data_IF_549005479194
#
_entry.id   IF_549005479194
#
_cell.length_a   1.000
_cell.length_b   1.000
_cell.length_c   1.000
_cell.angle_alpha   90.00
_cell.angle_beta   90.00
_cell.angle_gamma   90.00
#
_symmetry.space_group_name_H-M   'P 1'
#
loop_
_entity.id
_entity.type
_entity.pdbx_description
1 polymer ?
#
# COMPACT_ATOMS: atom_id res chain seq x y z
N UNK A 1 -2.51 16.80 19.93
CA UNK A 1 -2.81 16.04 18.45
C UNK A 1 -1.89 14.67 18.51
N UNK A 2 -3.03 13.47 19.17
CA UNK A 2 -2.33 11.87 19.04
C UNK A 2 -2.12 11.58 17.41
N UNK A 3 -0.37 11.52 17.29
CA UNK A 3 0.09 10.45 16.23
C UNK A 3 -0.77 9.41 16.38
N UNK A 4 -1.46 8.79 15.79
CA UNK A 4 -2.04 7.40 15.47
C UNK A 4 -0.99 6.66 15.06
N UNK A 5 -0.65 5.79 15.92
CA UNK A 5 0.04 4.51 15.59
C UNK A 5 0.15 3.86 14.64
N UNK A 6 1.50 3.91 13.73
CA UNK A 6 2.22 3.58 12.37
C UNK A 6 1.52 1.92 12.16
N UNK A 7 0.33 2.05 12.39
CA UNK A 7 -0.80 0.41 12.30
C UNK A 7 -0.21 0.32 10.60
N UNK A 8 0.16 -1.03 10.48
CA UNK A 8 0.58 -1.90 9.56
C UNK A 8 -0.47 -2.15 8.80
N UNK A 9 -1.37 -2.29 7.66
CA UNK A 9 -2.71 -2.67 7.06
C UNK A 9 -2.29 -3.31 6.26
N UNK A 10 -3.11 -4.54 5.78
CA UNK A 10 -3.80 -5.21 4.47
C UNK A 10 -4.86 -5.14 3.80
N UNK A 11 -4.81 -4.64 2.53
CA UNK A 11 -6.09 -4.27 1.74
C UNK A 11 -6.48 -4.83 1.24
N UNK A 12 -7.15 -5.12 1.53
CA UNK A 12 -8.19 -6.78 0.67
C UNK A 12 -9.27 -5.97 -0.41
N UNK A 13 -9.12 -6.54 -1.56
CA UNK A 13 -10.26 -6.11 -2.39
C UNK A 13 -11.47 -7.16 -2.04
N UNK A 14 -12.90 -6.66 -1.71
CA UNK A 14 -13.74 -7.23 -0.91
C UNK A 14 -14.73 -8.21 -2.23
N UNK A 15 -14.32 -8.19 -3.35
CA UNK A 15 -14.73 -8.92 -4.22
C UNK A 15 -13.90 -10.36 -4.57
N UNK A 16 -12.61 -9.81 -5.11
CA UNK A 16 -11.70 -10.90 -5.34
C UNK A 16 -10.93 -11.37 -4.36
N UNK A 17 -10.18 -11.17 -3.10
CA UNK A 17 -10.29 -11.05 -2.12
C UNK A 17 -8.44 -11.40 -1.91
N UNK A 18 -8.16 -10.68 -3.27
CA UNK A 18 -6.66 -10.10 -3.33
C UNK A 18 -6.47 -8.86 -2.62
N UNK A 19 -5.29 -9.20 -1.96
CA UNK A 19 -4.79 -7.73 -1.56
C UNK A 19 -4.23 -6.80 -2.02
N UNK A 20 -3.59 -5.77 -1.93
CA UNK A 20 -3.00 -4.41 -2.69
C UNK A 20 -1.45 -4.71 -2.68
N UNK A 21 -0.90 -4.99 -3.82
CA UNK A 21 0.42 -5.42 -3.45
C UNK A 21 1.65 -4.85 -4.04
N UNK A 22 2.48 -4.59 -3.48
CA UNK A 22 3.95 -4.21 -4.35
C UNK A 22 4.25 -5.48 -5.48
N UNK A 23 4.56 -5.42 -6.43
CA UNK A 23 4.97 -6.57 -8.13
C UNK A 23 6.00 -7.11 -7.34
N UNK A 24 6.34 -8.20 -6.66
CA UNK A 24 7.72 -8.84 -7.10
C UNK A 24 8.75 -8.89 -8.04
N UNK A 25 7.97 -8.38 -9.42
CA UNK A 25 8.81 -8.48 -10.54
C UNK A 25 9.19 -7.24 -10.85
N UNK A 26 8.65 -6.31 -10.82
CA UNK A 26 9.75 -4.97 -10.74
C UNK A 26 9.42 -3.74 -9.62
N UNK A 27 9.34 -4.02 -8.19
CA UNK A 27 9.24 -3.61 -6.84
C UNK A 27 8.54 -2.31 -7.03
N UNK A 28 7.64 -1.93 -8.27
CA UNK A 28 7.08 -0.83 -8.31
C UNK A 28 5.88 -0.77 -8.93
N UNK A 29 5.09 -1.37 -9.60
CA UNK A 29 3.62 -1.72 -9.78
C UNK A 29 2.96 -2.30 -8.97
N UNK A 30 1.80 -1.48 -8.84
CA UNK A 30 0.78 -1.74 -7.49
C UNK A 30 -0.23 -2.92 -8.12
N UNK A 31 -0.53 -4.32 -7.47
CA UNK A 31 -1.02 -5.34 -8.18
C UNK A 31 -2.15 -5.58 -7.62
N UNK A 32 -3.16 -6.39 -7.98
CA UNK A 32 -4.06 -7.19 -6.92
C UNK A 32 -3.40 -8.95 -6.84
N UNK A 33 -2.82 -9.08 -5.22
CA UNK A 33 -2.29 -10.53 -5.25
C UNK A 33 -2.49 -11.56 -4.44
N UNK A 34 -2.51 -12.78 -4.54
CA UNK A 34 -3.07 -13.53 -3.74
C UNK A 34 -2.00 -13.47 -2.18
N UNK A 35 -3.31 -13.24 -0.89
CA UNK A 35 -2.60 -12.63 0.40
C UNK A 35 -1.63 -13.69 0.71
N UNK A 36 -0.46 -13.77 0.85
CA UNK A 36 0.68 -14.42 1.44
C UNK A 36 1.22 -13.93 2.56
N UNK A 37 0.90 -12.20 3.12
CA UNK A 37 1.44 -11.61 4.36
C UNK A 37 2.85 -11.42 4.46
N UNK A 38 3.62 -11.16 3.08
CA UNK A 38 4.39 -10.92 3.10
C UNK A 38 4.77 -9.09 3.12
N UNK A 39 5.56 -9.01 3.03
CA UNK A 39 6.13 -7.29 3.26
C UNK A 39 5.42 -6.29 2.36
N UNK A 40 5.41 -6.80 1.09
CA UNK A 40 4.96 -6.35 -0.08
C UNK A 40 3.50 -5.77 -0.20
N UNK A 41 3.05 -6.61 0.58
CA UNK A 41 1.60 -6.61 1.06
C UNK A 41 0.54 -5.76 2.13
N UNK A 42 1.84 -5.54 2.87
CA UNK A 42 1.70 -4.11 4.03
C UNK A 42 1.65 -2.90 3.73
N UNK A 43 0.91 -1.79 4.42
CA UNK A 43 0.89 -0.71 4.14
C UNK A 43 0.71 0.11 5.21
N UNK A 44 1.77 1.11 5.27
CA UNK A 44 1.57 2.21 7.05
C UNK A 44 0.45 2.97 5.96
N UNK A 45 -0.23 4.09 6.92
CA UNK A 45 -1.27 4.65 6.40
C UNK A 45 -0.85 5.66 7.56
N UNK A 46 -0.74 7.01 7.29
CA UNK A 46 -0.66 7.77 8.00
C UNK A 46 -1.37 9.44 7.43
N UNK A 47 -2.00 10.29 8.75
CA UNK A 47 -3.19 11.12 7.80
C UNK A 47 -2.11 12.45 7.90
N UNK A 48 -2.10 13.23 6.57
CA UNK A 48 -1.15 13.91 6.33
C UNK A 48 -2.08 15.47 6.63
N UNK A 49 -3.08 16.15 6.76
CA UNK A 49 -4.43 16.47 7.17
C UNK A 49 -5.21 16.66 6.20
N UNK A 50 -6.59 17.08 6.61
CA UNK A 50 -8.14 17.55 6.24
C UNK A 50 -8.42 15.90 5.25
N UNK A 51 -8.31 14.70 6.50
CA UNK A 51 -8.28 13.44 6.20
C UNK A 51 -7.99 12.85 4.68
N UNK A 52 -6.67 13.34 4.15
CA UNK A 52 -6.17 13.08 2.78
C UNK A 52 -4.88 11.99 4.30
N UNK A 53 -4.30 10.81 3.45
CA UNK A 53 -3.96 10.06 3.87
C UNK A 53 -2.70 9.84 3.03
N UNK A 54 -1.11 9.41 3.43
CA UNK A 54 0.03 9.10 3.17
C UNK A 54 -0.60 7.64 3.08
N UNK A 55 0.07 6.66 2.40
CA UNK A 55 0.26 5.17 1.75
C UNK A 55 1.76 4.56 1.63
N UNK A 56 2.18 4.53 2.92
CA UNK A 56 3.93 3.72 2.23
C UNK A 56 3.87 2.01 2.72
N UNK A 57 4.32 1.77 1.67
CA UNK A 57 4.91 -0.42 1.38
C UNK A 57 6.09 -0.31 2.26
N UNK A 58 5.53 -1.05 3.09
CA UNK A 58 6.59 -1.87 3.91
C UNK A 58 8.00 -2.50 3.57
N UNK A 59 7.79 -2.97 2.09
CA UNK A 59 8.70 -3.64 1.32
C UNK A 59 10.05 -2.67 1.19
N UNK A 60 9.85 -1.77 0.75
CA UNK A 60 10.82 -0.49 0.05
C UNK A 60 10.56 1.09 1.09
N UNK A 61 9.93 0.93 1.66
CA UNK A 61 9.10 2.53 2.03
C UNK A 61 8.77 3.63 1.32
N UNK A 62 8.35 2.78 -0.41
CA UNK A 62 7.68 4.39 -1.52
C UNK A 62 6.14 4.33 -1.11
N UNK A 63 5.82 5.15 -1.71
CA UNK A 63 4.52 6.09 -1.34
C UNK A 63 3.51 5.24 -2.80
N UNK A 64 2.27 4.99 -2.45
CA UNK A 64 1.31 4.94 -3.36
C UNK A 64 0.91 6.12 -4.00
N UNK A 65 1.09 5.79 -5.41
CA UNK A 65 1.37 6.73 -6.19
C UNK A 65 0.52 6.50 -7.28
N UNK A 66 -0.70 7.81 -8.50
CA UNK A 66 -1.15 7.27 -9.25
C UNK A 66 -0.21 8.21 -10.14
N UNK A 67 0.11 7.24 -11.47
CA UNK A 67 1.16 7.60 -12.07
C UNK A 67 0.82 7.45 -13.46
N UNK A 68 0.49 8.38 -14.91
CA UNK A 68 0.38 7.51 -16.04
C UNK A 68 -0.90 6.47 -16.57
N UNK A 69 -1.62 7.11 -15.38
CA UNK A 69 -2.66 5.92 -15.77
C UNK A 69 -2.64 4.80 -14.85
N UNK A 70 -1.42 4.35 -14.37
CA UNK A 70 -1.83 3.57 -13.58
C UNK A 70 -1.23 3.42 -12.28
N UNK A 71 -0.81 2.78 -11.37
CA UNK A 71 -0.43 2.45 -9.67
C UNK A 71 0.57 2.15 -8.93
N UNK A 72 1.22 2.99 -8.53
CA UNK A 72 2.88 2.45 -8.57
C UNK A 72 3.76 2.80 -6.90
N UNK A 73 4.30 1.87 -6.72
CA UNK A 73 5.27 3.03 -5.23
C UNK A 73 6.27 3.18 -5.65
N UNK A 74 6.41 4.29 -5.15
CA UNK A 74 7.73 5.60 -5.79
C UNK A 74 7.95 6.53 -4.50
#
# INVERSE_FOLDING_TARGET
>A
MAALSADMYTIINQKSGTCLAVSGVDGTTVIGEARNDEPNQKWKVELVGDGLFDMRNVLNGYFLSFVRGGMYAL
#
